data_IF_085414315611
#
_entry.id   IF_085414315611
#
_cell.length_a   1.000
_cell.length_b   1.000
_cell.length_c   1.000
_cell.angle_alpha   90.00
_cell.angle_beta   90.00
_cell.angle_gamma   90.00
#
_symmetry.space_group_name_H-M   'P 1'
#
loop_
_entity.id
_entity.type
_entity.pdbx_description
1 polymer ?
#
# COMPACT_ATOMS: atom_id res chain seq x y z
N UNK A 1 5.86 -28.58 -10.36
CA UNK A 1 5.26 -27.01 -10.11
C UNK A 1 6.20 -25.90 -10.33
N UNK A 2 5.74 -25.10 -11.17
CA UNK A 2 7.20 -23.78 -11.20
C UNK A 2 6.79 -23.32 -10.33
N UNK A 3 7.71 -22.98 -9.05
CA UNK A 3 8.24 -22.11 -7.98
C UNK A 3 7.93 -21.12 -8.44
N UNK A 4 6.92 -20.03 -8.72
CA UNK A 4 6.84 -18.79 -9.09
C UNK A 4 8.86 -17.92 -8.15
N UNK A 5 9.37 -17.88 -9.36
CA UNK A 5 10.86 -16.70 -8.70
C UNK A 5 10.33 -15.67 -8.40
N UNK A 6 9.98 -14.82 -7.82
CA UNK A 6 10.13 -13.28 -7.22
C UNK A 6 11.23 -12.90 -8.25
N UNK A 7 11.05 -12.59 -9.32
CA UNK A 7 12.11 -11.90 -9.40
C UNK A 7 11.88 -10.48 -9.09
N UNK A 8 13.01 -10.20 -8.39
CA UNK A 8 13.23 -8.45 -7.68
C UNK A 8 12.88 -7.61 -9.06
N UNK A 9 12.72 -7.16 -9.61
CA UNK A 9 12.32 -5.97 -10.33
C UNK A 9 12.35 -4.64 -9.73
N UNK A 10 13.76 -3.90 -10.09
CA UNK A 10 14.06 -2.80 -9.85
C UNK A 10 13.03 -1.42 -10.16
N UNK A 11 12.69 -0.70 -9.35
CA UNK A 11 11.71 0.12 -9.77
C UNK A 11 12.07 1.44 -9.35
N UNK A 12 12.01 2.45 -9.71
CA UNK A 12 12.37 3.89 -9.35
C UNK A 12 11.28 4.69 -9.48
N UNK A 13 10.46 4.92 -8.42
CA UNK A 13 9.55 5.97 -8.20
C UNK A 13 9.92 7.80 -8.05
N UNK A 14 9.88 8.84 -8.68
CA UNK A 14 10.31 9.88 -8.55
C UNK A 14 8.63 10.50 -7.69
N UNK A 15 9.01 11.21 -6.57
CA UNK A 15 8.10 11.76 -6.20
C UNK A 15 8.01 13.57 -5.82
N UNK A 16 7.23 13.99 -6.21
CA UNK A 16 7.27 15.30 -5.47
C UNK A 16 7.47 15.86 -4.16
N UNK A 17 8.41 16.71 -4.16
CA UNK A 17 8.66 17.74 -2.60
C UNK A 17 7.12 17.62 -1.72
N UNK A 18 6.12 17.76 -1.82
CA UNK A 18 5.15 17.70 -0.87
C UNK A 18 4.78 16.54 -0.40
N UNK A 19 4.96 15.37 -1.35
CA UNK A 19 4.87 14.11 -0.95
C UNK A 19 5.68 13.44 0.08
N UNK A 20 7.26 13.66 -0.64
CA UNK A 20 8.30 13.61 0.16
C UNK A 20 8.28 14.45 1.52
N UNK A 21 7.54 15.46 2.05
CA UNK A 21 7.74 15.91 2.96
C UNK A 21 6.79 15.35 4.16
N UNK A 22 5.61 15.25 3.53
CA UNK A 22 4.27 13.95 4.20
C UNK A 22 4.72 13.28 4.10
N UNK A 23 5.53 12.07 3.54
CA UNK A 23 6.37 10.87 4.20
C UNK A 23 7.14 10.75 5.33
N UNK A 24 7.90 12.31 5.65
CA UNK A 24 8.70 12.31 6.39
C UNK A 24 7.76 12.85 7.61
N UNK A 25 6.62 13.33 8.02
CA UNK A 25 6.22 13.82 8.63
C UNK A 25 5.37 12.28 9.04
N UNK A 26 4.45 11.18 8.25
CA UNK A 26 3.93 10.07 8.83
C UNK A 26 5.40 9.42 9.45
N UNK A 27 6.34 9.44 8.67
CA UNK A 27 7.67 8.91 9.38
C UNK A 27 7.85 8.72 10.75
N UNK A 28 7.78 10.27 11.53
CA UNK A 28 8.65 11.12 12.40
C UNK A 28 7.01 10.48 13.69
N UNK A 29 5.67 10.14 12.91
CA UNK A 29 4.48 9.84 13.96
C UNK A 29 4.83 8.31 14.28
N UNK A 30 5.20 7.83 13.13
CA UNK A 30 5.64 6.48 13.34
C UNK A 30 6.35 6.06 14.44
N UNK A 31 7.42 6.80 14.03
CA UNK A 31 9.09 6.79 14.81
C UNK A 31 8.28 6.95 16.89
N UNK A 32 7.63 7.86 16.64
CA UNK A 32 7.25 8.41 18.14
C UNK A 32 5.89 7.21 18.84
N UNK A 33 5.01 6.67 17.89
CA UNK A 33 4.24 5.92 18.66
C UNK A 33 4.92 4.34 19.05
N UNK A 34 6.06 3.85 18.11
CA UNK A 34 6.81 3.12 17.96
C UNK A 34 7.08 2.33 19.03
N UNK A 35 7.39 1.05 19.60
CA UNK A 35 7.87 0.23 20.67
C UNK A 35 9.37 0.40 20.58
N UNK A 36 10.27 0.62 21.66
CA UNK A 36 11.18 0.94 21.34
C UNK A 36 12.85 -0.26 20.83
N UNK A 37 11.26 -1.50 20.40
CA UNK A 37 12.50 -2.94 20.09
C UNK A 37 12.31 -3.03 19.03
N UNK A 38 11.15 -2.47 18.24
CA UNK A 38 10.93 -2.30 16.73
C UNK A 38 12.35 -1.67 15.72
N UNK A 39 12.30 -2.55 14.96
CA UNK A 39 13.26 -1.76 14.20
C UNK A 39 12.52 -0.41 13.13
N UNK A 40 13.09 0.81 12.99
CA UNK A 40 12.42 1.55 12.08
C UNK A 40 12.47 1.49 11.00
N UNK A 41 11.13 1.95 10.21
CA UNK A 41 11.01 2.20 8.55
C UNK A 41 11.79 2.66 7.97
N UNK A 42 12.64 2.45 6.72
CA UNK A 42 13.26 3.33 6.09
C UNK A 42 12.25 4.39 5.21
N UNK A 43 12.37 5.43 4.88
CA UNK A 43 11.82 6.06 3.72
C UNK A 43 11.09 5.70 2.21
N UNK A 44 11.71 4.60 2.35
CA UNK A 44 11.11 3.80 0.62
C UNK A 44 10.81 2.31 1.08
N UNK A 45 10.64 1.77 2.21
CA UNK A 45 9.46 1.21 2.97
C UNK A 45 8.05 1.71 3.31
N UNK A 46 8.20 2.91 3.74
CA UNK A 46 7.17 3.50 3.78
C UNK A 46 6.58 4.08 2.57
N UNK A 47 7.21 4.53 1.20
CA UNK A 47 6.68 4.98 0.22
C UNK A 47 5.90 4.39 -0.16
N UNK A 48 6.77 3.23 -0.32
CA UNK A 48 6.48 1.66 -0.95
C UNK A 48 4.63 1.37 -0.69
N UNK A 49 4.71 0.82 0.69
CA UNK A 49 3.12 0.65 2.23
C UNK A 49 2.35 1.95 1.48
N UNK A 50 2.60 3.26 1.09
CA UNK A 50 1.55 4.14 0.83
C UNK A 50 1.05 3.79 -0.20
N UNK A 51 2.20 4.05 -1.69
CA UNK A 51 1.82 3.88 -2.92
C UNK A 51 0.81 2.33 -3.03
N UNK A 52 1.52 1.23 -2.09
CA UNK A 52 0.12 0.00 -2.07
C UNK A 52 -1.06 0.65 -1.70
N UNK A 53 -1.15 0.82 -0.36
CA UNK A 53 -2.13 1.44 0.23
C UNK A 53 -3.26 2.19 -0.92
N UNK A 54 -2.53 3.15 -1.13
CA UNK A 54 -2.96 4.22 -2.46
C UNK A 54 -4.08 3.28 -3.53
N UNK A 55 -3.35 2.05 -4.20
CA UNK A 55 -3.87 1.37 -5.31
C UNK A 55 -4.64 0.40 -4.40
N UNK A 56 -4.56 -0.20 -3.35
CA UNK A 56 -5.67 -0.84 -2.94
C UNK A 56 -6.93 0.14 -2.98
N UNK A 57 -6.72 0.92 -2.43
CA UNK A 57 -7.84 1.99 -2.23
C UNK A 57 -8.57 2.26 -3.61
N UNK A 58 -7.56 2.54 -4.51
CA UNK A 58 -7.90 3.44 -6.15
C UNK A 58 -8.65 1.86 -6.34
N UNK A 59 -8.29 1.04 -6.27
CA UNK A 59 -8.33 -0.23 -7.06
C UNK A 59 -10.25 -0.66 -6.63
N UNK A 60 -11.04 0.08 -7.85
CA UNK A 60 -12.47 0.13 -7.82
C UNK A 60 -12.99 -1.53 -6.84
N UNK A 61 -13.62 -1.70 -5.77
CA UNK A 61 -14.15 -3.33 -5.91
C UNK A 61 -14.65 -3.82 -7.18
N UNK A 62 -14.22 -4.98 -7.86
CA UNK A 62 -14.52 -5.57 -8.93
C UNK A 62 -16.06 -5.70 -8.62
N UNK A 63 -17.21 -4.81 -9.18
CA UNK A 63 -18.64 -5.55 -8.90
C UNK A 63 -18.82 -6.29 -9.61
N UNK A 64 -19.07 -7.87 -8.58
CA UNK A 64 -19.15 -9.03 -9.05
C UNK A 64 -20.36 -9.18 -9.82
N UNK A 65 -20.17 -9.60 -11.33
CA UNK A 65 -21.62 -9.99 -12.31
C UNK A 65 -22.72 -10.65 -11.70
N UNK A 66 -21.86 -11.56 -10.65
CA UNK A 66 -22.93 -12.27 -10.08
C UNK A 66 -23.61 -12.29 -8.91
N UNK A 67 -22.99 -11.06 -8.46
CA UNK A 67 -23.56 -10.77 -6.79
C UNK A 67 -24.91 -9.58 -7.51
N UNK A 68 -25.79 -10.14 -7.92
CA UNK A 68 -26.39 -9.44 -8.89
C UNK A 68 -27.73 -10.01 -8.63
N UNK A 69 -28.07 -10.84 -8.42
CA UNK A 69 -29.78 -11.51 -8.82
C UNK A 69 -29.98 -12.61 -7.41
N UNK A 70 -29.82 -11.86 -5.87
CA UNK A 70 -30.95 -12.72 -5.29
C UNK A 70 -31.83 -11.61 -4.50
N UNK A 71 -33.02 -11.58 -5.07
CA UNK A 71 -33.67 -11.07 -4.42
C UNK A 71 -34.70 -10.77 -5.59
N UNK A 72 -35.10 -11.24 -6.47
CA UNK A 72 -36.47 -11.46 -6.80
C UNK A 72 -37.67 -11.54 -6.14
N UNK A 73 -38.91 -10.83 -6.06
CA UNK A 73 -39.84 -10.79 -5.55
C UNK A 73 -40.37 -11.97 -5.66
N UNK A 74 -40.91 -12.63 -4.21
CA UNK A 74 -41.87 -13.76 -4.04
C UNK A 74 -42.65 -13.65 -2.44
#
# INVERSE_FOLDING_TARGET
MPTSQTQSKHLTVHLDEQTVYMLAQLKRQIDAERHPSAPPYSMAELARLAIRKWCDHQAAPVPHPWLGKEGGEG
#
